data_IF_144448730036
#
_entry.id   IF_144448730036
#
_cell.length_a   1.000
_cell.length_b   1.000
_cell.length_c   1.000
_cell.angle_alpha   90.00
_cell.angle_beta   90.00
_cell.angle_gamma   90.00
#
_symmetry.space_group_name_H-M   'P 1'
#
loop_
_entity.id
_entity.type
_entity.pdbx_description
1 polymer ?
#
# COMPACT_ATOMS: atom_id res chain seq x y z
N UNK A 1 15.34 5.77 23.46
CA UNK A 1 16.59 5.67 22.55
C UNK A 1 16.83 7.57 22.15
N UNK A 2 18.13 7.78 21.93
CA UNK A 2 18.61 9.05 22.56
C UNK A 2 17.61 9.97 21.35
N UNK A 3 16.69 10.83 21.16
CA UNK A 3 16.40 11.88 20.21
C UNK A 3 17.56 12.50 19.00
N UNK A 4 18.72 12.82 19.47
CA UNK A 4 19.90 13.36 18.63
C UNK A 4 20.28 12.27 17.63
N UNK A 5 20.38 11.14 18.05
CA UNK A 5 21.13 9.78 17.50
C UNK A 5 19.86 9.57 16.34
N UNK A 6 18.48 9.57 16.56
CA UNK A 6 17.11 9.16 15.75
C UNK A 6 17.55 10.53 14.51
N UNK A 7 17.75 11.35 14.57
CA UNK A 7 17.90 12.90 13.76
C UNK A 7 19.00 12.73 13.09
N UNK A 8 20.10 12.05 13.66
CA UNK A 8 21.67 11.71 12.52
C UNK A 8 21.25 10.44 11.86
N UNK A 9 20.38 9.43 12.32
CA UNK A 9 20.02 8.37 11.39
C UNK A 9 19.25 9.29 10.56
N UNK A 10 18.47 9.79 10.21
CA UNK A 10 17.28 10.65 9.26
C UNK A 10 18.34 11.23 8.56
N UNK A 11 18.96 12.16 9.06
CA UNK A 11 19.69 12.99 7.85
C UNK A 11 20.26 12.17 7.06
N UNK A 12 21.19 11.12 7.83
CA UNK A 12 21.67 9.64 5.93
C UNK A 12 21.32 9.44 5.99
N UNK A 13 19.79 8.63 6.34
CA UNK A 13 18.64 7.75 5.20
C UNK A 13 18.46 8.89 4.04
N UNK A 14 18.28 10.04 4.37
CA UNK A 14 18.10 11.37 3.40
C UNK A 14 18.96 11.08 2.22
N UNK A 15 20.10 11.31 2.52
CA UNK A 15 21.37 11.08 1.69
C UNK A 15 20.97 9.81 0.89
N UNK A 16 20.77 8.89 1.08
CA UNK A 16 20.97 7.45 0.70
C UNK A 16 19.18 7.07 -0.13
N UNK A 17 18.36 8.16 0.06
CA UNK A 17 17.30 8.03 -0.52
C UNK A 17 17.24 7.44 -2.36
N UNK A 18 16.83 6.62 -2.52
CA UNK A 18 16.71 6.33 -3.78
C UNK A 18 15.21 6.24 -4.69
N UNK A 19 15.08 6.05 -6.00
CA UNK A 19 13.85 6.57 -7.00
C UNK A 19 12.40 5.59 -6.12
N UNK A 20 13.25 4.23 -5.70
CA UNK A 20 12.74 3.46 -5.26
C UNK A 20 11.67 3.67 -3.97
N UNK A 21 12.09 4.89 -3.20
CA UNK A 21 11.56 5.37 -2.32
C UNK A 21 10.57 6.25 -2.65
N UNK A 22 8.93 5.58 -1.82
CA UNK A 22 7.87 6.34 -2.30
C UNK A 22 7.84 8.12 -2.20
N UNK A 23 8.58 8.44 -1.20
CA UNK A 23 9.01 9.90 -0.96
C UNK A 23 9.70 10.62 -1.73
N UNK A 24 11.07 10.25 -2.51
CA UNK A 24 11.67 10.73 -2.92
C UNK A 24 10.96 10.44 -4.74
N UNK A 25 10.31 9.33 -5.21
CA UNK A 25 9.37 8.91 -5.95
C UNK A 25 8.54 10.39 -6.46
N UNK A 26 7.23 10.27 -5.28
CA UNK A 26 6.51 11.43 -5.24
C UNK A 26 7.01 12.83 -5.52
N UNK A 27 7.98 13.66 -4.86
CA UNK A 27 8.73 14.52 -5.03
C UNK A 27 9.39 14.71 -6.79
N UNK A 28 10.08 13.30 -6.86
CA UNK A 28 10.35 13.69 -8.51
C UNK A 28 9.52 13.77 -9.13
N UNK A 29 8.12 12.96 -8.94
CA UNK A 29 7.08 12.90 -10.41
C UNK A 29 6.57 14.51 -9.76
N UNK A 30 7.13 15.36 -9.54
CA UNK A 30 6.07 16.74 -9.10
C UNK A 30 6.49 17.65 -10.57
N UNK A 31 8.03 16.74 -11.25
CA UNK A 31 7.99 17.60 -12.58
C UNK A 31 6.98 17.16 -13.63
N UNK A 32 6.57 17.86 -14.10
CA UNK A 32 6.00 17.61 -15.65
C UNK A 32 6.77 16.91 -16.34
N UNK A 33 7.82 17.58 -16.83
CA UNK A 33 8.69 17.31 -18.06
C UNK A 33 9.06 15.75 -17.83
N UNK A 34 9.75 15.35 -16.17
CA UNK A 34 9.72 13.93 -15.86
C UNK A 34 8.31 12.81 -16.28
N UNK A 35 7.76 13.59 -15.51
CA UNK A 35 6.22 12.59 -15.80
C UNK A 35 5.73 12.37 -17.83
N UNK A 36 5.74 13.48 -17.83
CA UNK A 36 5.62 13.43 -19.70
C UNK A 36 6.58 12.29 -20.52
N UNK A 37 7.89 11.98 -19.99
CA UNK A 37 8.77 11.91 -20.68
C UNK A 37 8.38 10.74 -20.41
N UNK A 38 8.44 9.82 -19.12
CA UNK A 38 8.17 9.12 -18.48
C UNK A 38 6.63 7.95 -19.25
N UNK A 39 5.74 8.80 -19.41
CA UNK A 39 4.53 8.45 -19.78
C UNK A 39 4.60 8.22 -21.69
N UNK A 40 5.35 9.25 -21.88
CA UNK A 40 6.01 8.32 -23.54
C UNK A 40 6.46 7.50 -23.94
N UNK A 41 7.23 7.55 -22.69
CA UNK A 41 8.22 5.64 -23.29
C UNK A 41 7.26 4.90 -22.67
N UNK A 42 6.28 4.70 -21.98
CA UNK A 42 5.22 3.47 -21.36
C UNK A 42 4.33 3.69 -22.43
N UNK A 43 3.58 4.42 -22.85
CA UNK A 43 2.68 4.45 -23.94
C UNK A 43 2.92 5.04 -25.45
N UNK A 44 3.94 4.53 -26.12
CA UNK A 44 4.64 5.21 -27.71
C UNK A 44 3.64 5.76 -28.60
N UNK A 45 2.69 4.64 -27.87
CA UNK A 45 1.22 4.83 -29.18
C UNK A 45 0.32 5.80 -28.59
N UNK A 46 0.39 6.27 -27.54
CA UNK A 46 -0.36 7.54 -27.55
C UNK A 46 0.68 8.88 -27.60
N UNK A 47 -0.15 9.90 -28.24
CA UNK A 47 0.49 10.96 -28.33
C UNK A 47 0.26 11.89 -27.17
N UNK A 48 0.72 12.26 -25.98
CA UNK A 48 1.10 13.01 -24.82
C UNK A 48 1.94 13.85 -25.08
N UNK A 49 1.47 15.11 -26.10
CA UNK A 49 1.92 16.70 -25.91
C UNK A 49 2.15 17.26 -24.39
N UNK A 50 1.02 17.44 -23.72
CA UNK A 50 1.76 18.03 -22.53
C UNK A 50 0.36 16.86 -21.29
N UNK A 51 0.75 17.46 -20.18
CA UNK A 51 0.56 16.78 -18.88
C UNK A 51 -0.06 18.13 -17.91
N UNK A 52 -1.08 18.12 -17.88
CA UNK A 52 -1.75 19.30 -17.83
C UNK A 52 -2.16 19.34 -16.14
N UNK A 53 -2.24 17.63 -15.59
CA UNK A 53 -2.07 18.00 -13.97
C UNK A 53 -1.33 16.69 -13.74
N UNK A 54 -0.38 17.10 -12.36
CA UNK A 54 0.12 16.21 -12.00
C UNK A 54 0.50 16.53 -10.17
N UNK A 55 -0.70 15.72 -9.44
CA UNK A 55 -1.02 15.42 -7.88
C UNK A 55 -0.60 14.51 -6.88
N UNK A 56 0.80 14.74 -6.28
CA UNK A 56 1.11 13.90 -5.84
C UNK A 56 0.62 13.50 -3.91
N UNK A 57 0.51 12.32 -3.49
CA UNK A 57 -0.50 11.60 -2.62
C UNK A 57 -1.77 12.60 -2.59
N UNK A 58 -2.27 11.80 -3.76
CA UNK A 58 -3.74 12.52 -3.79
C UNK A 58 -4.83 11.32 -3.05
N UNK A 59 -5.39 11.95 -2.19
CA UNK A 59 -6.72 11.51 -1.86
C UNK A 59 -7.79 11.85 -2.25
N UNK A 60 -8.77 10.46 -2.84
CA UNK A 60 -9.57 10.16 -3.24
C UNK A 60 -10.86 10.32 -1.97
N UNK A 61 -11.57 11.05 -2.24
CA UNK A 61 -12.75 11.37 -0.67
C UNK A 61 -13.74 10.49 -1.05
N UNK A 62 -13.75 8.92 -0.38
CA UNK A 62 -14.57 8.20 -0.71
C UNK A 62 -15.84 8.23 0.26
N UNK A 63 -17.17 7.80 0.60
CA UNK A 63 -17.99 7.92 1.37
C UNK A 63 -17.48 7.49 2.78
N UNK A 64 -18.15 7.89 3.96
CA UNK A 64 -17.60 8.04 4.92
C UNK A 64 -16.81 6.18 5.33
N UNK A 65 -17.53 5.56 5.07
CA UNK A 65 -17.79 4.08 5.22
C UNK A 65 -16.81 3.23 4.51
N UNK A 66 -16.24 4.54 3.82
CA UNK A 66 -15.06 3.40 2.24
C UNK A 66 -13.52 3.64 2.58
N UNK A 67 -12.82 2.90 2.43
CA UNK A 67 -11.59 2.79 2.53
C UNK A 67 -10.85 3.76 1.85
N UNK A 68 -10.42 4.70 1.96
CA UNK A 68 -9.45 6.00 2.00
C UNK A 68 -8.87 5.67 0.66
N UNK A 69 -8.78 6.08 -0.74
CA UNK A 69 -6.94 5.47 -1.33
C UNK A 69 -6.48 6.95 -1.46
N UNK A 70 -4.89 6.77 -1.69
CA UNK A 70 -4.30 8.01 -1.42
C UNK A 70 -2.97 7.16 -2.88
N UNK A 71 -3.24 8.16 -4.02
CA UNK A 71 -2.09 7.53 -5.10
C UNK A 71 -0.99 8.40 -5.02
N UNK A 72 -0.17 7.98 -5.34
CA UNK A 72 1.48 8.14 -4.74
C UNK A 72 1.78 9.20 -6.23
N UNK A 73 0.97 9.07 -7.35
CA UNK A 73 1.31 10.33 -8.34
C UNK A 73 -0.31 9.74 -9.07
N UNK A 74 -0.98 10.94 -9.31
CA UNK A 74 -1.89 11.33 -10.24
C UNK A 74 -1.87 12.79 -11.33
N UNK A 75 -1.96 11.96 -12.77
CA UNK A 75 -1.74 12.76 -13.66
C UNK A 75 -2.92 12.76 -14.79
N UNK A 76 -3.06 13.92 -14.91
CA UNK A 76 -4.08 14.12 -16.49
C UNK A 76 -3.51 14.48 -17.31
N UNK A 77 -3.59 14.05 -18.67
CA UNK A 77 -2.94 14.95 -19.91
C UNK A 77 -4.01 15.82 -20.56
N UNK A 78 -3.52 16.41 -21.49
CA UNK A 78 -4.26 17.22 -22.17
C UNK A 78 -5.51 16.76 -23.29
N UNK A 79 -5.22 15.24 -23.20
CA UNK A 79 -6.85 14.50 -23.63
C UNK A 79 -7.45 13.81 -22.91
N UNK A 80 -7.96 14.52 -21.34
CA UNK A 80 -8.08 13.82 -20.84
C UNK A 80 -8.02 12.47 -19.59
N UNK A 81 -6.85 12.04 -20.48
CA UNK A 81 -6.46 10.84 -20.45
C UNK A 81 -6.28 10.57 -18.51
N UNK A 82 -6.45 10.11 -17.45
CA UNK A 82 -6.08 9.78 -16.34
C UNK A 82 -4.57 8.52 -16.06
N UNK A 83 -3.77 9.13 -15.44
CA UNK A 83 -2.57 7.59 -14.98
C UNK A 83 -2.34 8.31 -13.66
N UNK A 84 -2.20 6.84 -13.26
CA UNK A 84 -1.90 6.32 -11.50
C UNK A 84 -0.48 6.16 -11.76
N UNK A 85 0.26 6.68 -11.26
CA UNK A 85 1.94 5.74 -11.32
C UNK A 85 2.31 5.55 -9.66
N UNK A 86 2.47 4.48 -9.46
CA UNK A 86 2.72 3.89 -8.25
C UNK A 86 3.93 3.18 -8.02
N UNK A 87 4.77 3.89 -6.87
CA UNK A 87 6.16 2.73 -6.52
C UNK A 87 5.87 1.75 -5.52
N UNK A 88 6.20 0.55 -5.83
CA UNK A 88 5.90 -0.77 -4.65
C UNK A 88 7.01 -1.26 -4.76
N UNK A 89 7.84 -1.39 -3.85
CA UNK A 89 8.95 -2.12 -2.93
C UNK A 89 8.78 -3.66 -2.43
N UNK A 90 7.92 -3.74 -1.68
CA UNK A 90 7.14 -4.52 -0.76
C UNK A 90 5.65 -5.18 -1.46
N UNK A 91 6.15 -6.34 -1.59
CA UNK A 91 5.06 -7.47 -1.96
C UNK A 91 4.26 -7.89 -1.20
N UNK A 92 2.94 -7.24 -0.50
CA UNK A 92 1.72 -7.63 -0.02
C UNK A 92 1.34 -8.68 -0.48
N UNK A 93 0.72 -9.33 -1.21
CA UNK A 93 0.84 -10.60 -2.16
C UNK A 93 -1.03 -9.78 -2.45
N UNK A 94 -1.13 -8.54 -2.79
CA UNK A 94 -2.38 -7.79 -2.81
C UNK A 94 -2.84 -6.72 -4.31
N UNK A 95 -1.79 -6.98 -4.61
CA UNK A 95 -1.63 -5.93 -6.17
C UNK A 95 -2.99 -6.04 -7.17
N UNK A 96 -3.36 -7.43 -7.67
CA UNK A 96 -4.21 -7.17 -8.40
C UNK A 96 -5.41 -6.66 -7.87
N UNK A 97 -5.94 -6.94 -6.53
CA UNK A 97 -6.88 -5.96 -5.83
C UNK A 97 -6.39 -4.44 -5.56
N UNK A 98 -5.37 -3.57 -5.51
CA UNK A 98 -5.20 -2.73 -5.54
C UNK A 98 -5.49 -2.35 -6.83
N UNK A 99 -4.96 -2.76 -7.85
CA UNK A 99 -4.97 -2.57 -9.20
C UNK A 99 -7.04 -2.20 -9.80
N UNK A 100 -7.33 -3.20 -9.60
CA UNK A 100 -9.10 -3.43 -9.52
C UNK A 100 -9.84 -1.98 -8.68
N UNK A 101 -9.66 -1.94 -7.26
CA UNK A 101 -9.92 -1.36 -6.36
C UNK A 101 -9.70 0.74 -6.79
N UNK A 102 -8.27 0.57 -7.69
CA UNK A 102 -7.60 2.33 -8.13
C UNK A 102 -8.51 2.77 -9.04
N UNK A 103 -8.80 1.44 -10.25
CA UNK A 103 -9.77 1.88 -11.34
C UNK A 103 -11.02 2.23 -11.20
N UNK A 104 -11.62 1.68 -10.10
CA UNK A 104 -13.07 1.59 -9.73
C UNK A 104 -13.27 3.59 -9.24
N UNK A 105 -11.79 3.54 -8.12
CA UNK A 105 -11.78 4.80 -7.45
C UNK A 105 -11.63 5.87 -8.56
N UNK A 106 -11.10 5.80 -9.38
CA UNK A 106 -10.81 7.13 -10.77
C UNK A 106 -12.14 7.16 -11.22
N UNK A 107 -12.75 5.77 -11.82
CA UNK A 107 -14.19 5.72 -12.53
C UNK A 107 -15.38 7.14 -11.39
N UNK A 108 -15.05 6.86 -10.28
CA UNK A 108 -16.00 7.23 -8.84
C UNK A 108 -15.53 8.78 -8.76
N UNK A 109 -14.79 9.16 -9.17
CA UNK A 109 -14.44 10.52 -9.13
C UNK A 109 -14.54 11.20 -10.41
N UNK A 110 -15.25 10.72 -11.93
CA UNK A 110 -15.33 11.14 -12.45
C UNK A 110 -16.93 11.23 -13.11
N UNK A 111 -17.52 10.18 -12.40
CA UNK A 111 -18.94 9.90 -12.56
C UNK A 111 -19.75 10.65 -11.07
N UNK A 112 -20.90 11.78 -11.22
CA UNK A 112 -21.31 12.49 -10.50
C UNK A 112 -22.91 11.96 -10.03
N UNK A 113 -23.53 11.74 -9.37
CA UNK A 113 -25.52 11.42 -9.21
C UNK A 113 -26.17 11.84 -10.58
N UNK A 114 -26.66 11.09 -11.27
CA UNK A 114 -27.24 11.65 -12.47
C UNK A 114 -26.27 11.75 -13.93
N UNK A 115 -24.92 11.25 -14.15
CA UNK A 115 -24.15 11.21 -15.18
C UNK A 115 -24.45 10.04 -16.46
N UNK A 116 -24.46 10.13 -17.53
CA UNK A 116 -24.85 9.11 -18.76
C UNK A 116 -23.32 8.40 -17.55
N UNK A 117 -23.00 6.92 -18.38
CA UNK A 117 -21.78 6.06 -18.17
C UNK A 117 -20.89 6.77 -19.49
N UNK A 118 -21.51 6.91 -20.66
CA UNK A 118 -20.67 7.49 -21.70
C UNK A 118 -19.51 8.47 -21.55
N UNK A 119 -19.62 9.03 -20.29
CA UNK A 119 -19.24 10.14 -19.92
C UNK A 119 -17.43 9.26 -19.79
N UNK A 120 -17.22 8.00 -19.35
CA UNK A 120 -16.16 7.66 -19.05
C UNK A 120 -15.20 7.40 -20.34
N UNK A 121 -16.43 7.18 -21.44
CA UNK A 121 -15.16 6.94 -22.47
C UNK A 121 -14.63 8.06 -23.05
N UNK A 122 -14.64 9.39 -22.88
CA UNK A 122 -14.01 10.89 -22.28
C UNK A 122 -12.34 10.85 -21.53
N UNK A 123 -12.53 9.51 -20.69
CA UNK A 123 -11.56 9.98 -19.60
C UNK A 123 -11.02 8.22 -19.36
N UNK A 124 -10.02 7.59 -20.54
CA UNK A 124 -9.81 6.53 -20.97
C UNK A 124 -8.37 6.60 -19.14
N UNK A 125 -8.45 5.36 -18.56
CA UNK A 125 -7.62 5.39 -17.15
C UNK A 125 -6.58 4.22 -17.12
N UNK A 126 -5.65 5.03 -16.89
CA UNK A 126 -3.84 3.86 -17.18
C UNK A 126 -3.38 3.79 -15.34
N UNK A 127 -3.89 2.61 -15.15
CA UNK A 127 -3.08 2.27 -13.50
C UNK A 127 -1.70 1.67 -13.78
N UNK A 128 -0.14 2.00 -13.69
CA UNK A 128 1.17 1.59 -13.91
C UNK A 128 1.26 1.67 -12.40
N UNK A 129 2.00 0.45 -12.41
CA UNK A 129 3.09 0.22 -10.67
C UNK A 129 4.28 -0.09 -10.96
N UNK A 130 5.30 0.74 -10.64
CA UNK A 130 7.11 -0.31 -10.64
C UNK A 130 7.18 -0.74 -9.24
N UNK A 131 7.19 -1.99 -9.42
CA UNK A 131 7.61 -3.10 -8.52
C UNK A 131 8.71 -3.82 -8.39
N UNK A 132 9.41 -3.24 -7.44
CA UNK A 132 10.81 -4.17 -6.77
C UNK A 132 11.05 -5.48 -6.94
N UNK A 133 10.00 -6.52 -7.06
CA UNK A 133 9.70 -7.37 -7.27
C UNK A 133 9.07 -8.05 -8.36
N UNK A 134 9.20 -9.14 -8.83
CA UNK A 134 8.07 -10.48 -9.53
C UNK A 134 6.86 -10.50 -9.47
N UNK A 135 5.71 -9.70 -9.24
CA UNK A 135 4.22 -9.88 -8.95
C UNK A 135 4.08 -11.50 -9.39
N UNK A 136 4.14 -11.72 -10.80
CA UNK A 136 3.58 -12.75 -11.58
C UNK A 136 4.61 -13.75 -12.06
N UNK A 137 5.81 -13.97 -11.29
CA UNK A 137 6.40 -14.83 -11.42
C UNK A 137 7.04 -15.23 -12.63
N UNK A 138 6.96 -14.92 -14.03
CA UNK A 138 6.89 -14.61 -15.29
C UNK A 138 8.65 -13.96 -15.81
N UNK A 139 9.32 -13.58 -14.69
CA UNK A 139 10.71 -12.87 -15.13
C UNK A 139 10.79 -11.85 -16.36
N UNK A 140 8.84 -11.08 -16.36
CA UNK A 140 9.07 -10.48 -17.39
C UNK A 140 9.46 -8.69 -16.79
N UNK A 141 9.94 -8.15 -17.38
CA UNK A 141 10.28 -6.85 -17.09
C UNK A 141 9.16 -5.92 -17.41
N UNK A 142 8.00 -6.24 -17.83
CA UNK A 142 6.68 -5.16 -18.52
C UNK A 142 5.11 -6.50 -17.95
N UNK A 143 4.31 -6.48 -17.64
CA UNK A 143 3.40 -6.74 -17.82
C UNK A 143 2.33 -5.82 -18.07
N UNK A 144 1.21 -6.19 -19.29
CA UNK A 144 0.20 -5.32 -19.51
C UNK A 144 -0.95 -6.04 -19.61
N UNK A 145 -2.02 -6.04 -19.04
CA UNK A 145 -3.60 -5.80 -18.79
C UNK A 145 -4.14 -4.66 -19.95
N UNK A 146 -5.34 -5.80 -20.29
CA UNK A 146 -6.70 -4.83 -20.73
C UNK A 146 -7.88 -5.89 -20.96
N UNK A 147 -9.00 -5.49 -20.92
CA UNK A 147 -10.52 -6.39 -21.01
C UNK A 147 -10.70 -6.70 -22.40
N UNK A 148 -10.23 -8.33 -22.37
CA UNK A 148 -10.44 -8.90 -24.30
C UNK A 148 -10.98 -9.75 -23.60
N UNK A 149 -11.45 -9.82 -24.91
CA UNK A 149 -13.12 -11.86 -25.61
C UNK A 149 -11.51 -12.47 -25.15
N UNK A 150 -12.29 -13.64 -24.54
CA UNK A 150 -11.11 -14.68 -23.89
C UNK A 150 -10.84 -15.65 -25.76
N UNK A 151 -11.84 -16.25 -26.45
CA UNK A 151 -11.88 -17.05 -27.11
C UNK A 151 -11.50 -15.91 -28.69
N UNK A 152 -11.55 -14.76 -28.57
CA UNK A 152 -11.01 -13.93 -29.82
C UNK A 152 -9.94 -12.78 -28.88
N UNK A 153 -8.73 -12.71 -28.93
CA UNK A 153 -8.24 -12.01 -27.83
C UNK A 153 -7.39 -10.31 -28.31
N UNK A 154 -7.91 -10.33 -30.09
CA UNK A 154 -8.01 -9.31 -30.42
C UNK A 154 -9.21 -8.49 -30.27
N UNK A 155 -9.96 -9.15 -30.04
CA UNK A 155 -11.33 -7.92 -29.81
C UNK A 155 -11.06 -7.36 -28.28
N UNK A 156 -11.09 -6.11 -28.10
CA UNK A 156 -10.98 -5.67 -26.38
C UNK A 156 -12.20 -4.96 -26.33
N UNK A 157 -13.02 -5.35 -24.63
CA UNK A 157 -14.01 -4.65 -24.58
C UNK A 157 -14.34 -3.25 -24.46
N UNK A 158 -13.36 -2.30 -24.91
CA UNK A 158 -13.72 -0.84 -25.56
C UNK A 158 -13.50 -0.49 -24.00
N UNK A 159 -13.01 -0.62 -22.81
CA UNK A 159 -13.25 -0.14 -21.28
C UNK A 159 -12.44 1.18 -21.61
N UNK A 160 -11.88 1.62 -22.06
CA UNK A 160 -10.30 2.52 -22.09
C UNK A 160 -9.79 2.77 -20.91
N UNK A 161 -9.42 1.26 -20.46
CA UNK A 161 -9.04 1.02 -19.17
C UNK A 161 -7.23 0.10 -19.32
N UNK A 162 -6.66 0.34 -18.82
CA UNK A 162 -5.44 -0.41 -19.09
C UNK A 162 -4.38 -0.58 -17.82
N UNK A 163 -3.98 -1.64 -17.38
CA UNK A 163 -2.87 -1.94 -16.35
C UNK A 163 -1.64 -2.19 -16.83
N UNK A 164 -0.45 -1.64 -16.21
CA UNK A 164 0.82 -1.45 -16.70
C UNK A 164 1.55 -1.93 -15.52
N UNK A 165 2.28 -3.24 -15.39
CA UNK A 165 2.68 -3.55 -14.26
C UNK A 165 4.35 -3.83 -14.39
N UNK A 166 5.35 -2.66 -13.76
CA UNK A 166 6.75 -3.09 -14.26
C UNK A 166 7.15 -3.88 -13.11
N UNK A 167 8.35 -4.53 -13.66
CA UNK A 167 9.17 -5.65 -12.92
C UNK A 167 10.79 -5.51 -12.59
N UNK A 168 11.42 -4.19 -11.76
CA UNK A 168 12.40 -4.25 -11.47
C UNK A 168 13.78 -5.24 -11.36
N UNK A 169 13.17 -6.00 -10.77
CA UNK A 169 14.02 -7.60 -10.46
C UNK A 169 13.98 -8.52 -11.53
N UNK A 170 13.38 -7.89 -13.15
CA UNK A 170 13.81 -8.95 -14.37
C UNK A 170 15.34 -8.78 -14.33
N UNK A 171 15.06 -10.45 -14.85
CA UNK A 171 16.72 -10.83 -14.68
C UNK A 171 17.05 -10.42 -16.59
N UNK A 172 16.82 -9.75 -17.51
CA UNK A 172 16.58 -9.27 -19.05
C UNK A 172 15.61 -8.09 -19.27
N UNK A 173 16.29 -6.57 -19.70
CA UNK A 173 15.65 -5.74 -20.07
C UNK A 173 15.65 -5.70 -21.15
N UNK A 174 14.95 -6.02 -22.12
CA UNK A 174 14.68 -6.06 -23.56
C UNK A 174 15.07 -4.13 -24.36
N UNK A 175 15.46 -3.75 -25.19
CA UNK A 175 15.56 -3.01 -25.70
C UNK A 175 14.29 -1.96 -26.05
N UNK A 176 13.36 -3.00 -26.50
CA UNK A 176 11.93 -2.48 -26.52
C UNK A 176 11.16 -1.68 -25.28
N UNK A 177 11.91 -1.93 -24.01
CA UNK A 177 11.27 -1.24 -22.95
C UNK A 177 11.77 -0.19 -22.86
N UNK A 178 10.92 0.82 -23.24
CA UNK A 178 11.18 2.65 -23.15
C UNK A 178 12.04 2.77 -21.48
N UNK A 179 11.38 2.45 -20.53
CA UNK A 179 11.91 2.62 -19.06
C UNK A 179 12.84 1.70 -18.63
N UNK A 180 13.58 1.22 -19.02
CA UNK A 180 14.29 -0.12 -18.63
C UNK A 180 15.64 0.63 -18.12
N UNK A 181 16.02 2.15 -18.21
CA UNK A 181 16.89 2.50 -17.39
C UNK A 181 16.26 3.25 -16.07
N UNK A 182 15.10 3.51 -16.48
CA UNK A 182 14.48 4.14 -15.01
C UNK A 182 13.96 2.85 -14.09
N UNK A 183 13.96 1.48 -14.74
CA UNK A 183 13.72 -0.24 -13.55
C UNK A 183 15.15 0.12 -13.40
N UNK A 184 16.26 0.35 -14.26
CA UNK A 184 17.66 -0.15 -12.94
C UNK A 184 18.02 0.67 -12.39
N UNK A 185 17.50 2.33 -12.16
CA UNK A 185 17.65 3.01 -11.58
C UNK A 185 16.81 2.96 -9.70
N UNK A 186 16.01 2.07 -10.22
CA UNK A 186 15.31 1.73 -8.93
C UNK A 186 16.49 1.13 -8.06
N UNK A 187 17.49 0.35 -8.41
CA UNK A 187 18.93 -0.39 -7.84
C UNK A 187 20.00 0.37 -8.08
N UNK A 188 19.40 1.92 -8.01
CA UNK A 188 21.21 2.86 -8.08
C UNK A 188 21.60 2.54 -9.52
N UNK A 189 21.50 2.02 -10.58
CA UNK A 189 22.45 1.72 -11.30
C UNK A 189 21.96 2.63 -12.36
N UNK A 190 22.83 3.33 -12.81
CA UNK A 190 22.96 4.83 -13.82
C UNK A 190 22.85 4.13 -15.03
N UNK A 191 22.14 4.49 -15.88
CA UNK A 191 22.43 4.00 -17.18
C UNK A 191 22.50 5.03 -17.85
N UNK A 192 24.16 4.96 -18.57
CA UNK A 192 24.57 6.42 -19.06
C UNK A 192 23.69 6.51 -20.50
N UNK A 193 23.95 7.70 -20.60
CA UNK A 193 23.24 8.45 -22.02
C UNK A 193 21.52 8.35 -21.99
N UNK A 194 21.07 7.96 -21.01
CA UNK A 194 19.40 7.70 -20.76
C UNK A 194 19.26 8.72 -21.05
N UNK A 195 18.23 10.04 -21.57
CA UNK A 195 18.00 11.53 -21.34
C UNK A 195 17.03 11.38 -19.82
N UNK A 196 15.92 10.46 -19.68
CA UNK A 196 15.10 10.47 -18.58
C UNK A 196 15.67 9.92 -17.06
N UNK A 197 16.88 8.79 -17.01
CA UNK A 197 17.74 9.14 -16.22
C UNK A 197 18.46 9.90 -15.91
N UNK A 198 18.81 10.50 -16.77
CA UNK A 198 19.75 12.23 -16.26
C UNK A 198 18.57 13.30 -15.65
N UNK A 199 17.91 13.13 -16.38
CA UNK A 199 16.42 13.85 -15.90
C UNK A 199 16.30 13.37 -13.97
N UNK A 200 15.78 12.74 -14.17
CA UNK A 200 15.48 12.07 -12.73
C UNK A 200 16.57 12.28 -11.69
N UNK A 201 17.99 12.08 -11.99
CA UNK A 201 19.28 11.54 -11.02
C UNK A 201 19.30 13.45 -10.65
N UNK A 202 19.86 14.09 -12.18
CA UNK A 202 19.34 15.58 -11.50
C UNK A 202 18.08 16.29 -10.59
N UNK A 203 17.05 15.84 -10.96
CA UNK A 203 16.17 16.10 -10.16
C UNK A 203 16.44 15.61 -8.50
N UNK A 204 16.10 14.35 -8.24
CA UNK A 204 16.63 13.97 -7.30
C UNK A 204 18.13 14.64 -6.50
N UNK A 205 18.97 14.73 -6.68
CA UNK A 205 20.44 15.60 -6.69
C UNK A 205 19.38 17.29 -6.17
N UNK A 206 18.29 17.66 -6.91
CA UNK A 206 17.87 19.00 -6.36
C UNK A 206 17.38 19.21 -5.15
N UNK A 207 16.46 18.23 -5.28
CA UNK A 207 15.35 17.48 -4.22
C UNK A 207 16.44 17.38 -2.87
N UNK A 208 17.65 16.39 -2.84
CA UNK A 208 18.50 16.14 -1.75
C UNK A 208 19.02 18.00 -1.52
N UNK A 209 19.34 18.53 -1.85
CA UNK A 209 20.08 20.08 -1.02
C UNK A 209 19.00 21.00 -0.95
N UNK A 210 17.86 20.54 -1.22
CA UNK A 210 17.08 21.66 -0.76
C UNK A 210 16.06 21.51 0.82
N UNK A 211 17.22 22.38 1.63
CA UNK A 211 16.60 22.22 3.03
C UNK A 211 15.58 22.10 4.11
N UNK A 212 14.37 22.61 2.67
CA UNK A 212 12.73 22.22 3.36
C UNK A 212 12.24 21.66 3.11
N UNK A 213 12.72 20.87 1.90
CA UNK A 213 11.78 19.19 1.72
C UNK A 213 12.89 18.40 2.92
N UNK A 214 13.93 18.86 2.94
CA UNK A 214 14.71 17.55 4.07
C UNK A 214 13.90 17.88 5.71
N UNK A 215 13.59 18.53 6.46
CA UNK A 215 13.37 18.97 7.23
C UNK A 215 11.56 18.16 7.25
N UNK A 216 11.15 18.49 6.05
CA UNK A 216 9.62 18.13 5.88
C UNK A 216 9.77 16.56 6.05
N UNK A 217 10.31 15.58 5.38
CA UNK A 217 10.90 14.39 5.44
C UNK A 217 11.32 13.99 6.92
N UNK A 218 12.24 14.99 7.42
CA UNK A 218 12.48 14.57 8.69
C UNK A 218 11.62 14.19 9.77
N UNK A 219 10.71 15.19 9.89
CA UNK A 219 9.61 15.96 10.51
C UNK A 219 8.98 14.11 9.95
N UNK A 220 8.33 14.16 8.93
CA UNK A 220 7.41 13.33 8.62
C UNK A 220 7.24 11.36 9.17
N UNK A 221 8.72 11.08 9.20
CA UNK A 221 9.36 9.86 9.84
C UNK A 221 9.51 10.11 11.02
N UNK A 222 9.25 10.73 11.87
CA UNK A 222 9.67 11.29 13.22
C UNK A 222 8.34 11.12 13.43
N UNK A 223 6.77 11.60 12.96
CA UNK A 223 5.74 11.80 12.86
C UNK A 223 4.82 10.34 13.37
N UNK A 224 5.94 9.56 12.16
CA UNK A 224 5.71 8.08 11.59
C UNK A 224 6.24 6.86 12.83
N UNK A 225 7.17 7.47 13.54
CA UNK A 225 7.96 6.85 14.31
C UNK A 225 7.20 6.84 15.50
N UNK A 226 6.85 7.97 16.07
CA UNK A 226 5.65 8.15 17.17
C UNK A 226 4.17 7.19 16.96
N UNK A 227 4.00 7.50 16.31
CA UNK A 227 2.63 6.64 15.81
C UNK A 227 2.81 5.60 15.95
N UNK A 228 4.06 4.88 15.40
CA UNK A 228 4.34 3.35 15.61
C UNK A 228 4.93 3.00 16.69
N UNK A 229 5.12 3.72 17.69
CA UNK A 229 5.38 3.54 19.13
C UNK A 229 4.51 3.21 20.01
N UNK A 230 3.23 4.44 19.39
CA UNK A 230 1.93 4.42 20.11
C UNK A 230 0.91 3.24 20.21
N UNK A 231 1.03 2.89 18.59
CA UNK A 231 0.47 1.63 18.44
C UNK A 231 0.78 0.45 18.76
N UNK A 232 2.11 0.37 18.77
CA UNK A 232 2.64 -0.81 19.40
C UNK A 232 2.37 -0.99 21.05
N UNK A 233 2.64 0.14 21.43
CA UNK A 233 2.38 0.47 23.13
C UNK A 233 0.49 -0.18 23.25
N UNK A 234 0.04 0.42 22.75
CA UNK A 234 -1.53 -0.25 22.73
C UNK A 234 -1.65 -1.22 21.88
N UNK A 235 -1.06 -2.10 21.78
CA UNK A 235 -1.31 -3.08 21.00
C UNK A 235 -0.84 -4.39 22.25
N UNK A 236 -0.11 -4.07 22.89
CA UNK A 236 0.88 -4.92 23.68
C UNK A 236 -0.30 -4.79 24.76
N UNK A 237 -0.67 -3.44 25.64
CA UNK A 237 -1.65 -3.54 26.64
C UNK A 237 -2.45 -3.99 26.50
N UNK A 238 -3.39 -4.25 25.09
CA UNK A 238 -4.69 -4.85 24.99
C UNK A 238 -4.43 -6.09 25.05
N UNK A 239 -3.18 -7.02 24.30
CA UNK A 239 -2.69 -8.02 24.13
C UNK A 239 -2.72 -9.07 25.86
N UNK A 240 -1.75 -7.94 26.33
CA UNK A 240 -1.68 -8.08 27.54
C UNK A 240 -3.27 -8.70 28.73
N UNK A 241 -3.81 -7.94 28.48
CA UNK A 241 -5.28 -7.82 29.15
C UNK A 241 -5.93 -9.03 28.33
N UNK A 242 -6.20 -8.93 27.51
CA UNK A 242 -6.80 -10.19 26.75
C UNK A 242 -6.43 -11.48 27.12
N UNK A 243 -4.92 -11.66 27.41
CA UNK A 243 -4.39 -12.78 27.50
C UNK A 243 -4.36 -13.41 28.91
N UNK A 244 -4.80 -12.15 29.85
CA UNK A 244 -4.97 -12.24 31.27
C UNK A 244 -6.13 -12.96 31.28
N UNK A 245 -7.16 -11.99 30.77
CA UNK A 245 -8.47 -12.50 30.38
C UNK A 245 -8.65 -13.94 30.29
N UNK A 246 -7.99 -14.24 29.05
CA UNK A 246 -8.65 -15.50 28.31
C UNK A 246 -7.67 -16.55 29.05
N UNK A 247 -6.60 -16.15 29.98
CA UNK A 247 -6.06 -17.54 31.07
C UNK A 247 -6.81 -17.94 32.55
N UNK A 248 -7.13 -16.70 32.91
CA UNK A 248 -8.48 -16.66 33.84
C UNK A 248 -9.68 -17.67 33.85
N UNK A 249 -10.21 -17.85 32.83
CA UNK A 249 -11.02 -18.19 32.05
C UNK A 249 -10.61 -19.17 31.73
N UNK A 250 -9.30 -20.36 31.25
CA UNK A 250 -9.30 -21.20 30.90
C UNK A 250 -8.67 -22.19 32.42
N UNK A 251 -7.87 -20.93 33.00
CA UNK A 251 -7.59 -21.79 34.45
C UNK A 251 -8.78 -22.11 35.14
N UNK A 252 -10.02 -21.48 34.95
CA UNK A 252 -11.86 -22.01 35.52
C UNK A 252 -12.06 -22.91 35.56
N UNK A 253 -11.93 -23.14 33.98
CA UNK A 253 -12.06 -24.25 33.40
C UNK A 253 -11.75 -25.60 33.62
N UNK A 254 -10.17 -25.31 33.59
CA UNK A 254 -9.68 -26.59 34.44
C UNK A 254 -9.81 -27.04 35.40
N UNK A 255 -9.86 -25.65 36.72
CA UNK A 255 -10.53 -26.28 37.90
C UNK A 255 -11.69 -26.56 38.14
N UNK A 256 -12.73 -26.10 37.15
CA UNK A 256 -14.11 -26.97 37.30
C UNK A 256 -14.04 -28.56 36.47
N UNK A 257 -13.11 -28.74 35.77
CA UNK A 257 -12.95 -30.05 35.44
C UNK A 257 -12.36 -30.86 36.26
N UNK A 258 -11.14 -30.27 37.06
CA UNK A 258 -10.75 -31.27 38.19
C UNK A 258 -11.67 -31.41 38.76
N UNK A 259 -12.33 -30.41 39.69
CA UNK A 259 -13.51 -30.57 40.59
C UNK A 259 -14.59 -31.54 40.27
N UNK A 260 -14.71 -31.72 39.25
CA UNK A 260 -15.97 -32.71 38.48
C UNK A 260 -15.58 -34.47 38.24
N UNK A 261 -14.29 -34.51 38.26
CA UNK A 261 -13.75 -35.43 38.55
C UNK A 261 -13.18 -36.30 39.96
N UNK A 262 -13.78 -35.10 41.00
CA UNK A 262 -13.36 -35.36 42.47
C UNK A 262 -15.16 -36.03 42.97
N UNK A 263 -15.78 -36.54 42.00
CA UNK A 263 -17.30 -36.98 41.91
C UNK A 263 -18.51 -35.78 43.04
N UNK A 264 -17.73 -34.53 43.26
CA UNK A 264 -18.44 -33.71 44.14
C UNK A 264 -19.56 -33.32 43.80
N UNK A 265 -20.32 -32.72 44.45
CA UNK A 265 -22.15 -32.15 44.24
C UNK A 265 -21.76 -31.22 43.76
N UNK A 266 -22.56 -30.60 42.76
CA UNK A 266 -22.77 -29.51 41.66
C UNK A 266 -22.68 -28.21 42.41
N UNK A 267 -23.25 -27.97 43.94
CA UNK A 267 -23.35 -27.13 44.97
C UNK A 267 -22.19 -27.07 45.26
N UNK A 268 -21.32 -28.04 46.11
CA UNK A 268 -20.15 -28.09 46.19
C UNK A 268 -19.22 -27.24 45.22
N UNK A 269 -19.43 -27.60 43.87
CA UNK A 269 -17.93 -27.07 42.87
C UNK A 269 -18.62 -25.75 42.33
N UNK A 270 -19.65 -25.79 42.69
CA UNK A 270 -19.72 -23.82 42.45
C UNK A 270 -19.40 -22.96 43.71
N UNK A 271 -19.76 -23.27 44.70
CA UNK A 271 -19.05 -22.65 45.83
C UNK A 271 -17.79 -22.24 45.37
N UNK A 272 -17.07 -23.67 45.61
CA UNK A 272 -15.41 -23.79 45.43
C UNK A 272 -15.16 -22.72 44.38
N UNK A 273 -15.26 -22.68 43.14
CA UNK A 273 -15.06 -21.74 42.42
C UNK A 273 -15.70 -20.69 42.84
N UNK A 274 -16.78 -20.37 43.24
CA UNK A 274 -17.02 -18.94 43.91
C UNK A 274 -15.80 -18.33 44.52
N UNK A 275 -15.46 -19.21 45.93
CA UNK A 275 -14.69 -18.56 46.54
C UNK A 275 -12.92 -18.55 45.56
N UNK A 276 -12.54 -19.53 44.82
CA UNK A 276 -11.21 -19.40 44.20
C UNK A 276 -11.08 -18.35 43.26
N UNK A 277 -12.37 -17.71 42.73
CA UNK A 277 -11.70 -17.26 41.42
C UNK A 277 -12.76 -15.48 41.91
N UNK A 278 -13.13 -15.55 42.81
CA UNK A 278 -14.14 -14.20 42.96
C UNK A 278 -15.08 -14.34 42.10
N UNK A 279 -16.08 -15.21 41.95
CA UNK A 279 -17.45 -15.38 40.73
C UNK A 279 -18.87 -14.89 41.70
N UNK A 280 -19.31 -14.93 40.50
CA UNK A 280 -20.78 -14.55 41.03
C UNK A 280 -21.23 -16.40 40.87
N UNK A 281 -22.36 -16.66 41.40
CA UNK A 281 -23.15 -18.03 41.32
C UNK A 281 -23.29 -17.76 39.77
N UNK A 282 -23.81 -16.98 39.64
CA UNK A 282 -24.45 -17.22 37.59
C UNK A 282 -22.70 -17.70 36.80
N UNK A 283 -21.79 -17.17 37.16
CA UNK A 283 -20.47 -16.86 36.45
C UNK A 283 -20.16 -18.58 36.68
N UNK A 284 -20.16 -18.75 37.92
CA UNK A 284 -19.33 -20.38 38.49
C UNK A 284 -20.21 -21.59 38.04
N UNK A 285 -21.67 -21.19 37.58
CA UNK A 285 -22.14 -21.94 36.52
C UNK A 285 -22.40 -22.50 35.50
N UNK A 286 -21.55 -20.80 34.63
CA UNK A 286 -21.57 -21.04 33.15
C UNK A 286 -19.99 -21.65 33.33
N UNK A 287 -18.98 -21.34 33.86
CA UNK A 287 -17.89 -22.20 33.36
C UNK A 287 -17.98 -23.88 33.74
N UNK A 288 -18.88 -24.00 34.50
CA UNK A 288 -19.08 -25.27 34.87
C UNK A 288 -19.88 -26.02 34.29
N UNK A 289 -20.92 -25.87 33.62
CA UNK A 289 -21.59 -26.04 32.13
C UNK A 289 -20.45 -26.19 30.66
N UNK A 290 -19.48 -25.26 30.63
CA UNK A 290 -18.61 -25.00 29.71
C UNK A 290 -17.02 -26.02 30.21
N UNK A 291 -17.02 -26.62 31.32
CA UNK A 291 -16.32 -27.48 31.75
C UNK A 291 -16.88 -29.10 31.38
N UNK A 292 -18.26 -29.22 31.43
CA UNK A 292 -19.10 -30.68 30.68
C UNK A 292 -18.52 -30.25 29.38
N UNK A 293 -18.77 -29.30 28.06
CA UNK A 293 -18.54 -29.32 27.72
C UNK A 293 -17.17 -29.85 26.90
#
# INVERSE_FOLDING_TARGET
>A
MNREHELTRLAQQWEELTIANDRMFSMVMENNAICRELLRRIFPELAIDRVQRVTVQKQVNTPLDARTVRFDVYIRDDQQRTYIVEMQVANRQNLPYRLRYYLEQVDHSILGPGDNYEKLAGYPTYVIFFCDFDYYGQDRPEYRFEWRNTDQPDLTAGTGQQLVVFNAQASTFHDKIGVAGFLKLMHNQIAAGDPLVEQVTREMKRIKQDPERRRDYMKYELDLMDARSDGMAIGLAEGKKQGLEQGKQESIVAAAKMLLGLELSRTVIVKQLMSAYDLSSAEAERYLKRAQE
#
